data_IF_158321344549
#
_entry.id   IF_158321344549
#
_cell.length_a   1.000
_cell.length_b   1.000
_cell.length_c   1.000
_cell.angle_alpha   90.00
_cell.angle_beta   90.00
_cell.angle_gamma   90.00
#
_symmetry.space_group_name_H-M   'P 1'
#
loop_
_entity.id
_entity.type
_entity.pdbx_description
1 polymer ?
#
# COMPACT_ATOMS: atom_id res chain seq x y z
N UNK A 1 36.32 -36.24 9.82
CA UNK A 1 37.91 -36.95 9.26
C UNK A 1 37.82 -36.29 7.88
N UNK A 2 39.14 -35.88 6.83
CA UNK A 2 38.84 -34.60 6.10
C UNK A 2 39.51 -35.81 4.53
N UNK A 3 38.79 -34.68 3.48
CA UNK A 3 39.31 -34.73 2.15
C UNK A 3 38.74 -33.98 1.29
N UNK A 4 39.27 -32.45 0.72
CA UNK A 4 40.43 -32.77 0.13
C UNK A 4 40.27 -31.36 -0.75
N UNK A 5 41.48 -30.91 -0.50
CA UNK A 5 42.27 -29.92 -1.72
C UNK A 5 43.31 -29.10 -1.55
N UNK A 6 44.11 -29.65 -1.93
CA UNK A 6 45.45 -28.91 -2.37
C UNK A 6 45.39 -27.94 -3.86
N UNK A 7 45.91 -27.03 -4.22
CA UNK A 7 46.96 -26.35 -4.66
C UNK A 7 46.73 -25.01 -4.87
N UNK A 8 47.26 -23.47 -4.41
CA UNK A 8 48.78 -23.13 -4.47
C UNK A 8 48.89 -21.90 -6.21
N UNK A 9 49.20 -20.70 -5.51
CA UNK A 9 49.81 -19.84 -6.33
C UNK A 9 49.36 -18.52 -6.26
N UNK A 10 50.08 -17.20 -5.51
CA UNK A 10 51.23 -17.04 -6.07
C UNK A 10 51.40 -15.59 -7.25
N UNK A 11 51.86 -14.45 -6.69
CA UNK A 11 52.48 -13.55 -5.13
C UNK A 11 52.33 -12.27 -5.97
N UNK A 12 52.47 -11.25 -4.77
CA UNK A 12 53.28 -9.89 -4.33
C UNK A 12 53.25 -9.38 -5.55
N UNK A 13 52.73 -7.83 -5.18
CA UNK A 13 54.04 -6.60 -5.39
C UNK A 13 53.38 -5.37 -4.62
N UNK A 14 53.73 -5.16 -3.34
CA UNK A 14 53.55 -4.07 -2.98
C UNK A 14 55.06 -2.81 -3.53
N UNK A 15 55.11 -1.56 -3.34
CA UNK A 15 55.78 -0.37 -2.94
C UNK A 15 54.82 1.04 -2.93
N UNK A 16 55.63 1.96 -2.08
CA UNK A 16 55.19 2.59 -1.50
C UNK A 16 55.26 4.14 -1.99
N UNK A 17 54.77 5.12 -0.76
CA UNK A 17 55.50 5.91 -1.00
C UNK A 17 55.13 7.71 -1.97
N UNK A 18 54.54 8.86 -1.30
CA UNK A 18 54.94 10.12 -0.80
C UNK A 18 55.09 11.54 -2.14
N UNK A 19 53.98 11.91 -1.77
CA UNK A 19 54.40 14.12 -1.80
C UNK A 19 54.88 14.69 -2.61
N UNK A 20 53.46 15.40 -2.72
CA UNK A 20 53.41 17.11 -2.56
C UNK A 20 54.17 18.11 -3.43
N UNK A 21 54.10 18.85 -3.90
CA UNK A 21 53.93 20.55 -4.07
C UNK A 21 54.52 20.62 -5.46
N UNK A 22 54.65 22.03 -6.43
CA UNK A 22 53.48 23.30 -6.29
C UNK A 22 53.66 23.81 -7.55
N UNK A 23 53.30 25.11 -7.90
CA UNK A 23 53.10 26.10 -9.05
C UNK A 23 52.98 26.13 -10.72
N UNK A 24 52.39 27.19 -10.68
CA UNK A 24 52.24 27.97 -12.42
C UNK A 24 51.42 28.30 -12.92
N UNK A 25 50.76 29.62 -12.57
CA UNK A 25 50.32 30.54 -13.43
C UNK A 25 50.02 30.43 -15.16
N UNK A 26 49.36 31.55 -15.94
CA UNK A 26 48.67 31.97 -16.32
C UNK A 26 47.58 31.65 -17.78
N UNK A 27 47.03 31.62 -18.57
CA UNK A 27 46.22 33.16 -18.91
C UNK A 27 44.93 33.19 -19.21
N UNK A 28 44.39 34.55 -19.47
CA UNK A 28 43.21 34.66 -19.61
C UNK A 28 42.76 34.42 -21.70
N UNK A 29 41.45 34.13 -21.73
CA UNK A 29 40.94 34.70 -23.06
C UNK A 29 39.35 34.61 -22.53
N UNK A 30 38.53 35.64 -23.32
CA UNK A 30 37.37 36.29 -23.21
C UNK A 30 36.81 34.78 -24.37
N UNK A 31 35.40 34.38 -24.58
CA UNK A 31 34.25 34.79 -25.70
C UNK A 31 33.07 34.59 -25.01
N UNK A 32 32.29 35.33 -25.71
CA UNK A 32 30.39 35.95 -25.23
C UNK A 32 29.57 34.78 -25.46
N UNK A 33 28.72 34.42 -24.79
CA UNK A 33 27.79 33.95 -24.50
C UNK A 33 26.87 33.80 -25.66
N UNK A 34 26.90 32.01 -25.79
CA UNK A 34 25.64 31.46 -26.86
C UNK A 34 24.56 31.16 -26.27
N UNK A 35 23.48 31.95 -26.44
CA UNK A 35 21.95 31.74 -26.93
C UNK A 35 21.58 30.13 -26.45
N UNK A 36 19.91 30.34 -25.53
CA UNK A 36 19.32 29.83 -25.15
C UNK A 36 18.64 28.70 -26.04
N UNK A 37 18.68 27.14 -25.68
CA UNK A 37 18.06 26.00 -26.34
C UNK A 37 16.91 25.91 -25.41
N UNK A 38 15.51 25.66 -25.90
CA UNK A 38 14.52 25.69 -24.96
C UNK A 38 14.66 24.45 -24.02
N UNK A 39 14.30 24.96 -22.88
CA UNK A 39 13.96 23.72 -22.07
C UNK A 39 11.91 23.47 -22.14
N UNK A 40 12.72 22.16 -22.67
CA UNK A 40 11.17 21.01 -22.98
C UNK A 40 10.70 20.75 -21.75
N UNK A 41 9.52 22.07 -21.15
CA UNK A 41 8.64 21.72 -20.15
C UNK A 41 7.97 19.98 -20.28
N UNK A 42 8.16 19.01 -19.64
CA UNK A 42 7.34 18.29 -19.87
C UNK A 42 7.28 17.29 -18.30
N UNK A 43 6.65 17.77 -17.94
CA UNK A 43 6.47 17.81 -15.98
C UNK A 43 5.27 16.03 -16.14
N UNK A 44 5.83 14.91 -16.42
CA UNK A 44 5.48 13.76 -16.83
C UNK A 44 5.91 12.59 -15.58
N UNK A 45 4.85 12.92 -14.48
CA UNK A 45 4.64 11.76 -13.53
C UNK A 45 3.52 10.76 -14.31
N UNK A 46 4.24 9.30 -14.69
CA UNK A 46 3.86 8.29 -14.67
C UNK A 46 2.14 8.58 -15.11
N UNK A 47 1.52 8.77 -16.22
CA UNK A 47 -0.09 9.04 -15.97
C UNK A 47 -0.51 7.50 -16.48
N UNK A 48 -1.38 7.27 -15.89
CA UNK A 48 -2.37 6.17 -15.97
C UNK A 48 -3.37 6.30 -17.48
N UNK A 49 -2.63 5.63 -17.99
CA UNK A 49 -3.53 5.49 -19.64
C UNK A 49 -3.01 4.13 -19.84
N UNK A 50 -3.91 3.32 -20.06
CA UNK A 50 -3.95 1.73 -21.00
C UNK A 50 -4.60 2.44 -22.38
N UNK A 51 -3.71 2.47 -23.34
CA UNK A 51 -3.82 2.92 -24.82
C UNK A 51 -2.82 2.33 -26.14
N UNK A 52 -2.84 1.51 -26.67
CA UNK A 52 -2.24 0.63 -27.80
C UNK A 52 -1.14 0.99 -28.03
N UNK A 53 -0.70 -0.47 -27.98
CA UNK A 53 0.75 -1.44 -28.76
C UNK A 53 1.22 -0.02 -30.54
N UNK A 54 2.17 0.68 -30.13
CA UNK A 54 2.54 1.41 -31.36
C UNK A 54 4.40 1.31 -31.11
N UNK A 55 4.84 0.39 -31.10
CA UNK A 55 6.71 0.05 -30.50
C UNK A 55 7.40 1.57 -30.95
N UNK A 56 7.68 2.57 -30.90
CA UNK A 56 8.22 3.67 -31.57
C UNK A 56 9.96 3.76 -30.63
N UNK A 57 10.59 2.95 -31.31
CA UNK A 57 12.00 3.35 -31.04
C UNK A 57 12.49 4.99 -30.62
N UNK A 58 12.19 5.27 -29.43
CA UNK A 58 12.65 6.80 -29.11
C UNK A 58 14.31 6.32 -28.45
N UNK A 59 15.44 7.27 -28.74
CA UNK A 59 15.94 7.10 -28.72
C UNK A 59 16.57 7.66 -26.64
N UNK A 60 17.58 6.58 -26.68
CA UNK A 60 17.68 6.86 -25.03
C UNK A 60 18.19 8.71 -24.83
N UNK A 61 17.74 9.39 -24.61
CA UNK A 61 17.68 11.23 -24.38
C UNK A 61 17.62 10.99 -22.92
N UNK A 62 19.51 10.91 -22.58
CA UNK A 62 19.43 10.91 -20.97
C UNK A 62 18.87 12.20 -20.64
N UNK A 63 17.89 12.45 -19.61
CA UNK A 63 17.49 13.88 -19.03
C UNK A 63 18.33 13.78 -17.91
N UNK A 64 18.52 14.61 -17.47
CA UNK A 64 19.51 14.96 -16.30
C UNK A 64 18.77 14.79 -15.44
N UNK A 65 19.54 14.31 -14.17
CA UNK A 65 18.57 14.75 -12.45
C UNK A 65 18.15 15.97 -12.75
N UNK A 66 16.92 16.10 -12.31
CA UNK A 66 16.14 17.22 -11.81
C UNK A 66 17.72 17.82 -10.13
N UNK A 67 17.41 19.11 -10.14
CA UNK A 67 18.46 20.00 -9.07
C UNK A 67 17.64 20.00 -7.97
N UNK A 68 18.17 20.04 -6.61
CA UNK A 68 17.91 20.09 -5.57
C UNK A 68 17.56 21.70 -5.35
N UNK A 69 15.97 21.17 -4.76
CA UNK A 69 15.72 22.52 -4.34
C UNK A 69 15.44 22.44 -2.75
N UNK A 70 15.78 24.04 -2.24
CA UNK A 70 15.17 24.37 -0.66
C UNK A 70 14.02 24.51 -0.61
N UNK A 71 13.33 24.52 0.80
CA UNK A 71 12.21 24.69 1.59
C UNK A 71 11.54 25.96 0.53
N UNK A 72 12.40 27.11 0.59
CA UNK A 72 12.02 28.07 -0.34
C UNK A 72 11.70 28.27 -1.59
N UNK A 73 12.76 27.57 -2.69
CA UNK A 73 12.49 26.96 -3.95
C UNK A 73 11.67 26.05 -4.33
N UNK A 74 10.78 25.33 -3.26
CA UNK A 74 9.69 24.31 -3.49
C UNK A 74 8.09 25.48 -3.45
N UNK A 75 8.76 26.10 -2.74
CA UNK A 75 7.54 26.80 -2.10
C UNK A 75 7.26 27.73 -3.06
N UNK A 76 8.58 28.61 -4.17
CA UNK A 76 8.11 28.98 -5.29
C UNK A 76 7.87 28.14 -6.42
N UNK A 77 8.13 26.88 -6.15
CA UNK A 77 7.88 26.38 -7.47
C UNK A 77 6.67 26.12 -7.19
N UNK A 78 5.80 26.32 -6.23
CA UNK A 78 4.35 25.78 -5.89
C UNK A 78 4.02 27.16 -6.89
N UNK A 79 3.91 27.90 -6.32
CA UNK A 79 3.16 28.95 -7.03
C UNK A 79 3.44 29.46 -8.50
N UNK A 80 5.03 29.25 -8.60
CA UNK A 80 4.87 29.19 -10.05
C UNK A 80 4.31 27.85 -10.88
N UNK A 81 3.83 26.95 -10.31
CA UNK A 81 2.85 25.63 -10.45
C UNK A 81 1.57 26.40 -10.72
N UNK A 82 1.15 27.79 -10.15
CA UNK A 82 -0.33 27.89 -10.42
C UNK A 82 -1.21 27.48 -8.82
N UNK A 83 -0.35 27.55 -7.50
CA UNK A 83 -1.19 27.12 -6.54
C UNK A 83 -1.14 28.13 -5.91
N UNK A 84 -1.98 28.66 -5.29
CA UNK A 84 -1.79 29.66 -4.42
C UNK A 84 -1.95 29.18 -3.28
N UNK A 85 -0.74 29.89 -2.49
CA UNK A 85 -0.29 30.39 -1.00
C UNK A 85 -0.27 31.71 -0.42
N UNK A 86 -1.51 31.45 0.00
CA UNK A 86 -1.42 32.76 0.90
C UNK A 86 -0.59 33.53 2.07
N UNK A 87 -0.25 32.42 2.45
CA UNK A 87 0.71 32.49 3.51
C UNK A 87 1.91 31.51 3.34
N UNK A 88 2.99 32.41 2.79
CA UNK A 88 4.69 31.16 2.46
C UNK A 88 5.37 31.19 3.51
N UNK A 89 4.85 31.27 4.78
CA UNK A 89 5.45 30.64 5.95
C UNK A 89 4.86 28.96 6.53
N UNK A 90 3.23 29.33 6.46
CA UNK A 90 2.71 27.78 6.28
C UNK A 90 3.14 26.96 5.27
N UNK A 91 2.92 27.67 3.85
CA UNK A 91 3.55 26.70 3.04
C UNK A 91 5.42 25.95 3.42
N UNK A 92 5.86 26.48 4.06
CA UNK A 92 7.69 26.28 4.19
C UNK A 92 7.09 24.92 5.29
N UNK A 93 6.69 25.52 6.46
CA UNK A 93 6.53 24.38 7.51
C UNK A 93 5.84 23.07 6.67
N UNK A 94 4.97 23.50 6.57
CA UNK A 94 4.07 22.03 5.20
C UNK A 94 4.98 21.52 4.55
N UNK A 95 6.22 21.53 3.80
CA UNK A 95 7.17 20.80 3.11
C UNK A 95 8.22 20.90 3.98
N UNK A 96 8.18 21.04 5.50
CA UNK A 96 9.43 20.73 6.08
C UNK A 96 9.12 18.94 6.79
N UNK A 97 7.52 19.61 6.77
CA UNK A 97 7.30 18.07 7.68
C UNK A 97 6.69 17.28 6.62
N UNK A 98 6.33 17.74 5.26
CA UNK A 98 5.64 16.46 4.08
C UNK A 98 6.83 16.95 3.38
N UNK A 99 7.19 15.93 2.57
CA UNK A 99 7.98 16.00 1.40
C UNK A 99 7.50 16.24 0.00
N UNK A 100 7.96 16.86 -0.85
CA UNK A 100 6.91 17.57 -1.72
C UNK A 100 6.50 16.82 -2.55
N UNK A 101 7.18 15.03 -2.93
CA UNK A 101 6.51 14.39 -3.56
C UNK A 101 5.26 13.99 -3.03
N UNK A 102 5.18 13.83 -1.68
CA UNK A 102 4.16 13.19 -1.21
C UNK A 102 2.77 14.24 -1.66
N UNK A 103 2.72 15.65 -1.40
CA UNK A 103 2.08 16.14 -1.41
C UNK A 103 1.32 16.14 -3.06
N UNK A 104 2.65 16.03 -4.33
CA UNK A 104 2.42 16.22 -5.67
C UNK A 104 1.47 15.02 -5.50
N UNK A 105 1.61 14.03 -5.02
CA UNK A 105 0.10 13.50 -5.09
C UNK A 105 -1.20 13.55 -5.23
N UNK A 106 -1.40 14.67 -4.59
CA UNK A 106 -2.83 15.03 -4.33
C UNK A 106 -2.92 16.08 -5.03
N UNK A 107 -2.55 16.81 -5.21
CA UNK A 107 -2.59 17.80 -6.40
C UNK A 107 -2.97 17.61 -7.81
N UNK A 108 -2.41 16.25 -8.18
CA UNK A 108 -2.82 15.83 -9.35
C UNK A 108 -4.04 15.35 -9.54
N UNK A 109 -5.12 16.06 -8.49
CA UNK A 109 -6.37 16.16 -8.78
C UNK A 109 -6.77 17.20 -9.77
N UNK A 110 -5.97 18.32 -9.27
CA UNK A 110 -6.72 19.71 -10.17
C UNK A 110 -5.78 19.55 -11.51
N UNK A 111 -5.28 18.71 -11.96
CA UNK A 111 -4.66 18.90 -13.17
C UNK A 111 -4.97 18.74 -13.98
N UNK A 112 -5.73 19.33 -15.31
CA UNK A 112 -5.81 19.02 -16.14
C UNK A 112 -5.16 19.22 -17.49
N UNK A 113 -4.65 19.02 -18.45
CA UNK A 113 -4.10 18.91 -19.64
C UNK A 113 -2.49 19.22 -19.34
N UNK A 114 -2.18 19.42 -18.16
CA UNK A 114 -0.54 19.46 -16.85
C UNK A 114 -1.17 21.28 -16.68
N UNK A 115 -2.13 21.47 -16.64
CA UNK A 115 -1.96 22.91 -15.73
C UNK A 115 -2.95 22.65 -14.76
N UNK A 116 -2.76 23.30 -13.37
CA UNK A 116 -3.51 22.96 -12.52
C UNK A 116 -4.48 23.79 -12.50
N UNK A 117 -5.71 23.52 -12.13
CA UNK A 117 -7.03 24.73 -12.17
C UNK A 117 -7.00 25.49 -11.69
N UNK A 118 -7.43 27.09 -12.23
CA UNK A 118 -7.68 28.22 -11.43
C UNK A 118 -7.89 28.42 -9.96
N UNK A 119 -7.12 29.04 -9.23
CA UNK A 119 -7.40 29.11 -8.19
C UNK A 119 -7.57 28.18 -7.27
N UNK A 120 -6.27 27.14 -7.78
CA UNK A 120 -6.05 26.01 -6.34
C UNK A 120 -5.60 26.58 -5.15
N UNK A 121 -6.24 26.84 -3.77
CA UNK A 121 -4.93 27.00 -2.76
C UNK A 121 -4.25 25.98 -2.12
N UNK A 122 -3.25 26.18 -1.83
CA UNK A 122 -2.54 24.81 -0.78
C UNK A 122 -3.61 24.63 0.12
N UNK A 123 -4.50 24.92 0.97
CA UNK A 123 -5.37 24.17 1.90
C UNK A 123 -6.20 23.23 1.06
N UNK A 124 -6.35 23.50 0.07
CA UNK A 124 -7.72 22.35 -0.91
C UNK A 124 -6.71 21.22 -0.85
N UNK A 125 -5.26 21.38 -1.37
CA UNK A 125 -4.57 20.15 -1.43
C UNK A 125 -4.14 19.07 -0.52
N UNK A 126 -3.96 20.32 0.97
CA UNK A 126 -3.45 19.90 2.32
C UNK A 126 -5.00 18.85 3.08
N UNK A 127 -6.44 19.08 1.97
CA UNK A 127 -7.36 18.86 2.94
C UNK A 127 -7.51 17.60 2.41
N UNK A 128 -7.48 17.41 1.07
CA UNK A 128 -7.49 16.25 0.36
C UNK A 128 -6.61 15.11 0.78
N UNK A 129 -4.97 15.03 1.40
CA UNK A 129 -4.08 14.71 2.24
C UNK A 129 -4.15 14.66 3.45
N UNK A 130 -4.84 15.26 4.06
CA UNK A 130 -5.62 14.84 5.63
C UNK A 130 -6.87 13.66 5.41
N UNK A 131 -7.55 14.22 4.82
CA UNK A 131 -8.70 13.19 4.62
C UNK A 131 -8.66 11.69 3.81
N UNK A 132 -7.24 11.44 3.24
CA UNK A 132 -6.30 10.64 2.66
C UNK A 132 -6.11 9.49 3.58
N UNK A 133 -5.24 10.47 5.14
CA UNK A 133 -4.54 10.16 6.29
C UNK A 133 -5.93 9.21 6.85
N UNK A 134 -7.07 10.16 7.67
CA UNK A 134 -8.02 9.76 8.11
C UNK A 134 -8.66 8.47 7.60
N UNK A 135 -9.06 8.07 6.31
CA UNK A 135 -9.24 7.21 5.61
C UNK A 135 -8.35 5.77 5.60
N UNK A 136 -6.84 5.75 5.77
CA UNK A 136 -5.83 5.24 5.92
C UNK A 136 -6.08 4.76 6.88
N UNK A 137 -6.24 5.15 8.02
CA UNK A 137 -6.35 4.88 9.57
C UNK A 137 -8.23 4.09 9.88
N UNK A 138 -8.76 4.39 9.47
CA UNK A 138 -9.98 3.79 9.40
C UNK A 138 -9.88 2.44 9.05
N UNK A 139 -9.57 2.57 7.70
CA UNK A 139 -9.52 1.42 6.59
C UNK A 139 -8.23 0.15 7.32
N UNK A 140 -7.15 0.56 8.21
CA UNK A 140 -6.09 0.03 9.07
C UNK A 140 -7.63 -0.90 10.47
N UNK A 141 -7.68 0.23 10.89
CA UNK A 141 -8.61 -0.27 11.83
C UNK A 141 -9.73 -1.33 11.40
N UNK A 142 -10.44 -1.07 10.57
CA UNK A 142 -11.43 -1.82 9.98
C UNK A 142 -10.85 -3.39 9.23
N UNK A 143 -9.80 -3.47 9.08
CA UNK A 143 -9.12 -4.56 7.86
C UNK A 143 -8.30 -5.38 9.14
N UNK A 144 -8.25 -4.81 10.61
CA UNK A 144 -7.44 -5.32 11.72
C UNK A 144 -7.74 -6.66 11.86
N UNK A 145 -9.80 -6.34 12.47
CA UNK A 145 -10.78 -7.92 13.04
C UNK A 145 -10.32 -8.80 11.73
N UNK A 146 -10.82 -8.52 10.90
CA UNK A 146 -10.73 -9.59 9.45
C UNK A 146 -9.38 -10.49 9.59
N UNK A 147 -8.03 -9.47 9.61
CA UNK A 147 -6.93 -10.31 9.77
C UNK A 147 -7.11 -11.14 11.15
N UNK A 148 -7.44 -10.90 12.15
CA UNK A 148 -7.30 -11.83 13.07
C UNK A 148 -7.72 -12.94 13.27
N UNK A 149 -9.09 -12.86 12.29
CA UNK A 149 -10.35 -13.38 12.66
C UNK A 149 -10.26 -14.87 11.30
N UNK A 150 -9.24 -14.03 9.65
CA UNK A 150 -9.09 -15.14 8.97
C UNK A 150 -7.57 -15.87 9.15
N UNK A 151 -6.94 -15.50 10.19
CA UNK A 151 -5.74 -16.44 10.86
C UNK A 151 -6.59 -17.50 11.58
N UNK A 152 -7.50 -17.15 12.91
CA UNK A 152 -8.35 -18.17 13.46
C UNK A 152 -9.16 -18.55 12.96
N UNK A 153 -9.70 -18.71 11.83
CA UNK A 153 -10.34 -20.06 10.92
C UNK A 153 -9.77 -20.51 10.17
N UNK A 154 -8.97 -20.14 9.15
CA UNK A 154 -7.57 -20.88 8.98
C UNK A 154 -6.82 -22.25 9.39
N UNK A 155 -6.56 -21.06 10.82
CA UNK A 155 -5.65 -21.95 11.95
C UNK A 155 -6.86 -23.17 12.41
N UNK A 156 -7.87 -23.04 12.71
CA UNK A 156 -8.78 -23.93 13.26
C UNK A 156 -9.23 -24.80 12.07
N UNK A 157 -9.81 -24.44 11.15
CA UNK A 157 -10.21 -25.52 10.14
C UNK A 157 -9.18 -26.35 9.18
N UNK A 158 -8.17 -25.67 9.22
CA UNK A 158 -6.95 -26.56 8.84
C UNK A 158 -6.58 -27.53 9.49
N UNK A 159 -6.67 -27.22 11.11
CA UNK A 159 -6.17 -27.55 12.29
C UNK A 159 -6.78 -29.40 11.92
N UNK A 160 -8.31 -29.12 12.67
CA UNK A 160 -9.31 -30.09 12.88
C UNK A 160 -9.07 -31.06 11.67
N UNK A 161 -9.21 -30.37 10.18
CA UNK A 161 -8.96 -31.70 9.37
C UNK A 161 -8.19 -32.18 8.59
N UNK A 162 -6.60 -31.63 9.40
CA UNK A 162 -5.50 -32.47 8.54
C UNK A 162 -4.29 -32.35 9.94
N UNK A 163 -4.54 -32.00 10.65
CA UNK A 163 -3.80 -32.13 12.02
C UNK A 163 -3.06 -30.93 12.40
N UNK A 164 -1.83 -30.90 13.22
CA UNK A 164 -1.19 -29.55 13.20
C UNK A 164 0.04 -28.71 12.63
N UNK A 165 0.17 -29.43 11.53
CA UNK A 165 1.28 -28.99 10.84
C UNK A 165 0.78 -29.14 8.92
N UNK A 166 -0.32 -29.25 9.13
CA UNK A 166 -1.43 -29.14 7.96
C UNK A 166 -0.54 -27.91 6.70
N UNK A 167 -0.80 -27.05 7.48
CA UNK A 167 0.20 -25.83 6.20
C UNK A 167 1.34 -26.09 5.80
N UNK A 168 1.90 -27.17 6.14
CA UNK A 168 3.39 -27.96 5.42
C UNK A 168 2.97 -29.15 4.52
N UNK A 169 1.98 -29.65 4.91
CA UNK A 169 1.70 -30.63 3.56
C UNK A 169 1.04 -30.12 2.22
N UNK A 170 2.42 -30.48 1.60
CA UNK A 170 2.22 -29.91 0.37
C UNK A 170 0.98 -30.80 -0.95
N UNK A 171 0.34 -31.31 -0.79
CA UNK A 171 -0.85 -32.32 -0.91
C UNK A 171 -2.09 -31.89 -0.92
N UNK A 172 -2.13 -30.81 0.34
CA UNK A 172 -3.38 -30.20 0.63
C UNK A 172 -3.53 -28.89 -0.03
N UNK A 173 -2.12 -28.39 -0.98
CA UNK A 173 -2.43 -26.69 -1.69
C UNK A 173 -1.95 -26.69 -3.00
N UNK A 174 -2.81 -26.47 -3.62
CA UNK A 174 -2.03 -26.63 -5.52
C UNK A 174 -0.91 -25.84 -5.66
N UNK A 175 -0.63 -26.56 -7.04
CA UNK A 175 0.60 -25.67 -6.88
C UNK A 175 1.90 -25.74 -5.88
N UNK A 176 2.59 -27.22 -5.92
CA UNK A 176 3.58 -27.13 -4.90
C UNK A 176 4.51 -26.67 -5.04
N UNK A 177 5.01 -25.71 -6.35
CA UNK A 177 6.60 -25.05 -6.68
C UNK A 177 5.62 -23.47 -5.58
N UNK A 178 4.86 -23.24 -5.79
CA UNK A 178 4.08 -21.72 -5.01
C UNK A 178 3.91 -22.03 -3.93
N UNK A 179 3.62 -23.15 -3.22
CA UNK A 179 3.60 -23.74 -2.08
C UNK A 179 5.02 -23.73 -1.05
N UNK A 180 5.70 -24.26 -1.82
CA UNK A 180 7.16 -24.56 -1.68
C UNK A 180 7.92 -23.01 -1.44
N UNK A 181 7.97 -22.31 -1.69
CA UNK A 181 8.46 -20.65 -2.31
C UNK A 181 7.39 -19.92 -1.20
N UNK A 182 6.09 -19.92 -1.03
CA UNK A 182 5.87 -19.35 0.23
C UNK A 182 6.18 -20.11 2.09
N UNK A 183 6.19 -21.60 2.24
CA UNK A 183 6.77 -22.09 3.10
C UNK A 183 8.03 -21.50 3.30
N UNK A 184 9.06 -21.22 2.72
CA UNK A 184 10.40 -20.91 2.92
C UNK A 184 10.46 -19.48 3.66
N UNK A 185 8.98 -18.68 3.01
CA UNK A 185 8.90 -17.67 3.14
C UNK A 185 8.96 -17.15 4.79
N UNK A 186 7.82 -18.51 4.95
CA UNK A 186 6.97 -18.47 6.44
C UNK A 186 8.49 -18.71 7.35
N UNK A 187 9.32 -19.61 6.75
CA UNK A 187 10.16 -20.58 7.66
C UNK A 187 11.14 -19.51 8.10
N UNK A 188 11.30 -17.76 7.12
CA UNK A 188 11.67 -16.95 7.35
C UNK A 188 11.76 -16.25 8.74
N UNK A 189 10.57 -16.16 8.59
CA UNK A 189 9.48 -14.91 9.75
C UNK A 189 9.31 -15.95 11.31
N UNK A 190 9.52 -17.35 10.91
CA UNK A 190 9.57 -18.23 12.29
C UNK A 190 10.75 -18.29 12.85
N UNK A 191 12.07 -17.94 11.93
CA UNK A 191 13.18 -17.80 12.41
C UNK A 191 13.62 -16.31 12.75
N UNK A 192 13.18 -15.23 12.16
CA UNK A 192 13.09 -14.18 12.79
C UNK A 192 12.41 -13.91 13.91
N UNK A 193 11.13 -14.56 14.42
CA UNK A 193 10.63 -14.25 15.51
C UNK A 193 11.32 -15.23 16.43
N UNK A 194 12.09 -16.87 16.56
CA UNK A 194 12.64 -17.19 17.39
C UNK A 194 14.31 -16.35 17.57
N UNK A 195 14.48 -15.73 16.48
CA UNK A 195 15.62 -14.25 16.78
C UNK A 195 15.39 -13.49 17.98
N UNK A 196 14.25 -12.53 17.21
CA UNK A 196 13.47 -12.22 18.70
C UNK A 196 13.02 -12.78 20.12
N UNK A 197 13.23 -13.80 20.38
CA UNK A 197 13.05 -14.47 21.45
C UNK A 197 10.82 -14.64 21.65
N UNK A 198 10.57 -14.40 20.62
CA UNK A 198 8.44 -14.66 21.18
C UNK A 198 8.59 -15.79 21.04
N UNK A 199 7.73 -15.66 22.47
CA UNK A 199 7.80 -16.86 23.63
C UNK A 199 7.05 -17.95 23.12
N UNK A 200 5.86 -17.61 22.20
CA UNK A 200 5.23 -18.47 21.58
C UNK A 200 6.02 -20.04 20.72
N UNK A 201 6.77 -19.28 19.70
CA UNK A 201 7.82 -19.54 19.28
C UNK A 201 8.78 -19.98 19.73
N UNK A 202 9.60 -19.71 20.35
CA UNK A 202 10.51 -20.48 21.37
C UNK A 202 10.48 -21.74 22.00
N UNK A 203 9.39 -21.53 22.54
CA UNK A 203 8.42 -22.94 23.35
C UNK A 203 7.97 -23.59 22.63
N UNK A 204 7.47 -23.70 21.39
CA UNK A 204 7.09 -24.88 20.23
C UNK A 204 8.03 -25.30 19.92
N UNK A 205 8.98 -24.67 19.32
CA UNK A 205 10.22 -24.86 18.44
C UNK A 205 11.33 -25.93 19.20
N UNK A 206 11.28 -25.60 20.78
CA UNK A 206 12.27 -26.42 21.90
C UNK A 206 11.71 -27.30 22.08
N UNK A 207 10.14 -27.58 22.29
CA UNK A 207 9.43 -28.73 22.90
C UNK A 207 8.71 -29.39 21.94
N UNK A 208 8.39 -29.44 20.80
CA UNK A 208 7.73 -30.10 19.67
C UNK A 208 8.60 -29.90 17.95
N UNK A 209 9.67 -29.12 18.33
CA UNK A 209 10.65 -29.20 17.07
C UNK A 209 9.86 -28.13 15.54
N UNK A 210 8.60 -27.71 15.96
CA UNK A 210 8.05 -27.08 14.56
C UNK A 210 6.83 -26.56 15.69
N UNK A 211 6.06 -25.47 14.91
CA UNK A 211 4.69 -25.02 14.86
C UNK A 211 3.83 -25.05 14.63
N UNK A 212 2.42 -25.45 15.65
CA UNK A 212 1.19 -25.99 14.88
C UNK A 212 0.63 -24.80 14.44
N UNK A 213 -0.20 -24.99 13.68
CA UNK A 213 -1.23 -23.77 12.41
C UNK A 213 -1.34 -22.78 13.30
N UNK A 214 -2.43 -23.14 14.81
CA UNK A 214 -2.84 -21.99 15.87
C UNK A 214 -1.58 -21.24 16.19
N UNK A 215 -0.23 -22.02 16.25
CA UNK A 215 1.03 -20.96 16.59
C UNK A 215 1.57 -20.24 15.72
N UNK A 216 1.55 -20.93 14.56
CA UNK A 216 2.22 -20.60 12.97
C UNK A 216 1.62 -19.28 12.42
N UNK A 217 0.45 -19.22 12.39
CA UNK A 217 -0.81 -18.15 12.16
C UNK A 217 -0.72 -16.60 13.01
N UNK A 218 0.02 -16.98 13.61
CA UNK A 218 0.75 -15.62 14.88
C UNK A 218 1.78 -14.63 14.09
N UNK A 219 2.48 -15.62 13.57
CA UNK A 219 4.24 -15.44 12.59
C UNK A 219 3.91 -14.51 11.49
N UNK A 220 2.84 -15.74 10.76
CA UNK A 220 2.31 -15.46 9.61
C UNK A 220 1.69 -13.66 9.52
N UNK A 221 2.03 -13.42 7.88
CA UNK A 221 1.54 -12.11 7.64
C UNK A 221 -0.09 -12.74 6.70
N UNK A 222 -0.84 -11.80 6.96
CA UNK A 222 -2.08 -11.41 6.09
C UNK A 222 -2.00 -11.94 4.62
N UNK A 223 -0.73 -11.31 4.06
CA UNK A 223 -0.67 -12.14 2.52
C UNK A 223 -0.17 -13.65 2.46
N UNK A 224 0.28 -14.05 3.50
CA UNK A 224 0.97 -15.68 3.51
C UNK A 224 -0.40 -16.15 3.76
N UNK A 225 -1.52 -15.88 4.87
CA UNK A 225 -2.37 -16.32 5.10
C UNK A 225 -3.21 -16.62 4.12
N UNK A 226 -3.48 -15.56 3.08
CA UNK A 226 -4.51 -15.18 2.33
C UNK A 226 -3.68 -16.00 0.84
N UNK A 227 -2.48 -15.94 0.87
CA UNK A 227 -1.93 -16.88 -0.57
C UNK A 227 -2.32 -18.54 0.12
N UNK A 228 -1.79 -18.98 1.24
CA UNK A 228 -2.25 -20.38 1.48
C UNK A 228 -3.85 -20.90 1.10
N UNK A 229 -4.85 -19.66 1.73
CA UNK A 229 -6.05 -20.19 1.32
C UNK A 229 -6.40 -20.48 0.16
N UNK A 230 -5.81 -19.05 -0.71
CA UNK A 230 -5.75 -19.02 -2.33
C UNK A 230 -5.29 -20.64 -3.04
N UNK A 231 -4.33 -21.05 -2.48
CA UNK A 231 -3.87 -22.30 -2.69
C UNK A 231 -4.05 -23.38 -2.50
N UNK A 232 -5.58 -23.50 -1.68
CA UNK A 232 -6.08 -24.74 -1.05
C UNK A 232 -6.35 -25.43 -2.45
N UNK A 233 -6.53 -26.84 -2.68
CA UNK A 233 -6.69 -27.50 -3.75
C UNK A 233 -8.43 -27.62 -3.74
N UNK A 234 -9.56 -27.06 -5.63
CA UNK A 234 -10.46 -27.46 -5.13
C UNK A 234 -10.50 -29.16 -5.49
N UNK A 235 -10.59 -29.76 -5.21
CA UNK A 235 -10.93 -31.23 -5.00
C UNK A 235 -11.63 -31.46 -3.56
N UNK A 236 -12.10 -32.79 -3.51
CA UNK A 236 -12.92 -33.27 -2.50
C UNK A 236 -12.09 -33.47 -1.33
N UNK A 237 -10.71 -33.40 -0.92
CA UNK A 237 -9.79 -33.66 0.25
C UNK A 237 -10.34 -32.49 1.31
N UNK A 238 -10.09 -31.09 0.11
CA UNK A 238 -9.83 -29.28 0.62
C UNK A 238 -10.86 -28.54 0.06
N UNK A 239 -12.00 -28.77 -0.63
CA UNK A 239 -13.00 -27.88 -1.20
C UNK A 239 -13.99 -27.89 0.44
N UNK A 240 -14.34 -28.91 1.58
CA UNK A 240 -15.11 -28.57 2.63
C UNK A 240 -13.99 -27.98 3.58
N UNK A 241 -12.90 -27.75 3.63
CA UNK A 241 -12.10 -26.93 4.55
C UNK A 241 -12.44 -25.40 3.95
N UNK A 242 -11.87 -25.16 2.75
CA UNK A 242 -12.32 -23.88 2.00
C UNK A 242 -14.05 -23.18 1.86
N UNK A 243 -14.66 -23.99 2.14
CA UNK A 243 -15.72 -23.97 2.46
C UNK A 243 -16.12 -23.50 3.69
N UNK A 244 -15.88 -24.04 4.43
CA UNK A 244 -15.52 -23.83 6.61
C UNK A 244 -14.80 -22.24 6.36
N UNK A 245 -14.06 -22.02 6.06
CA UNK A 245 -13.06 -21.18 5.99
C UNK A 245 -14.27 -19.70 5.69
N UNK A 246 -14.32 -20.23 4.58
CA UNK A 246 -15.36 -18.59 3.54
C UNK A 246 -16.68 -18.96 4.33
N UNK A 247 -17.41 -19.70 5.03
CA UNK A 247 -18.88 -19.47 5.43
C UNK A 247 -18.13 -19.14 6.98
N UNK A 248 -17.23 -19.32 7.58
CA UNK A 248 -16.79 -18.58 8.73
C UNK A 248 -17.22 -16.83 8.46
N UNK A 249 -16.90 -16.15 7.13
CA UNK A 249 -17.54 -14.64 6.50
C UNK A 249 -19.09 -14.90 6.05
N UNK A 250 -19.52 -15.62 5.85
CA UNK A 250 -21.04 -15.77 5.06
C UNK A 250 -20.39 -15.84 3.83
N UNK A 251 -19.81 -16.13 3.14
CA UNK A 251 -19.36 -15.74 1.65
C UNK A 251 -18.57 -17.61 1.22
N UNK A 252 -18.66 -17.29 0.03
CA UNK A 252 -18.42 -18.13 -0.85
C UNK A 252 -16.95 -18.32 -1.47
N UNK A 253 -15.55 -19.73 -1.67
CA UNK A 253 -14.32 -19.54 -1.44
C UNK A 253 -13.79 -18.34 -2.51
N UNK A 254 -14.53 -18.44 -3.81
CA UNK A 254 -14.07 -17.25 -4.67
C UNK A 254 -13.99 -16.00 -4.25
N UNK A 255 -14.86 -16.22 -3.32
CA UNK A 255 -15.69 -14.49 -3.06
C UNK A 255 -14.63 -13.96 -2.23
N UNK A 256 -14.20 -14.82 -1.41
CA UNK A 256 -13.47 -14.80 0.18
C UNK A 256 -11.83 -14.41 -0.39
N UNK A 257 -11.48 -15.66 -1.14
CA UNK A 257 -10.54 -15.46 -1.76
C UNK A 257 -9.82 -13.86 -2.80
N UNK A 258 -10.79 -13.86 -3.10
CA UNK A 258 -10.78 -12.77 -4.05
C UNK A 258 -11.03 -11.09 -3.04
N UNK A 259 -11.75 -11.33 -2.02
CA UNK A 259 -11.51 -10.37 -0.97
C UNK A 259 -10.42 -9.93 -0.30
N UNK A 260 -9.79 -11.19 0.20
CA UNK A 260 -8.35 -11.26 0.70
C UNK A 260 -7.25 -10.78 0.36
N UNK A 261 -7.31 -11.32 -1.15
CA UNK A 261 -6.32 -10.31 -2.02
C UNK A 261 -6.82 -9.25 -1.97
N UNK A 262 -7.57 -8.35 -2.38
CA UNK A 262 -7.55 -7.16 -2.50
C UNK A 262 -7.65 -6.30 -1.30
N UNK A 263 -7.93 -6.97 0.30
CA UNK A 263 -7.58 -6.50 1.86
C UNK A 263 -6.22 -6.24 1.83
N UNK A 264 -5.53 -7.79 1.50
CA UNK A 264 -4.12 -7.56 1.88
C UNK A 264 -3.16 -6.24 0.98
N UNK A 265 -3.75 -5.95 -0.18
CA UNK A 265 -3.30 -5.18 -0.69
C UNK A 265 -3.76 -3.53 -0.31
N UNK A 266 -5.24 -3.64 0.23
CA UNK A 266 -5.21 -1.92 0.91
C UNK A 266 -4.65 -2.06 2.18
N UNK A 267 -4.56 -3.05 2.99
CA UNK A 267 -3.50 -3.14 4.26
C UNK A 267 -2.27 -2.62 3.99
N UNK A 268 -1.42 -3.12 3.34
CA UNK A 268 -0.07 -2.92 2.76
C UNK A 268 0.00 -1.65 2.44
N UNK A 269 -0.82 -1.37 1.25
CA UNK A 269 -0.96 0.80 1.21
C UNK A 269 -1.20 1.49 2.43
N UNK A 270 -2.30 1.12 3.27
CA UNK A 270 -2.24 1.96 4.90
C UNK A 270 -0.77 1.38 5.28
N UNK A 271 -0.10 0.97 5.97
CA UNK A 271 1.38 0.58 5.96
C UNK A 271 2.09 1.21 5.70
N UNK A 272 2.48 1.15 4.55
CA UNK A 272 3.55 2.00 3.84
C UNK A 272 3.14 3.68 4.04
N UNK A 273 2.06 3.69 4.68
CA UNK A 273 1.26 5.21 4.15
C UNK A 273 1.17 5.86 3.04
N UNK A 274 0.62 5.15 1.72
CA UNK A 274 0.33 5.03 0.56
C UNK A 274 -0.68 5.95 0.47
N UNK A 275 -0.40 6.69 -0.76
CA UNK A 275 -1.47 7.19 -1.22
C UNK A 275 -3.15 6.35 -1.38
N UNK A 276 -3.90 6.67 -0.73
CA UNK A 276 -5.25 5.64 -1.03
C UNK A 276 -6.11 6.76 -2.24
N UNK A 277 -6.27 7.86 -1.22
CA UNK A 277 -7.64 8.72 -2.52
C UNK A 277 -7.00 8.65 -4.22
N UNK A 278 -7.63 8.63 -4.92
CA UNK A 278 -7.93 8.98 -5.96
C UNK A 278 -6.45 8.19 -6.92
N UNK A 279 -6.77 6.90 -6.71
CA UNK A 279 -6.16 5.60 -6.82
C UNK A 279 -6.69 4.59 -7.60
N UNK A 280 -5.68 4.20 -8.83
CA UNK A 280 -6.52 3.16 -9.79
C UNK A 280 -6.02 1.58 -8.78
N UNK A 281 -7.38 0.87 -8.00
CA UNK A 281 -6.81 -0.10 -7.76
C UNK A 281 -6.59 -1.42 -8.56
N UNK A 282 -5.23 -2.02 -8.45
CA UNK A 282 -4.87 -3.01 -9.60
C UNK A 282 -5.29 -4.27 -9.17
N UNK A 283 -5.55 -4.83 -7.92
CA UNK A 283 -6.11 -5.83 -6.96
C UNK A 283 -7.78 -5.19 -6.76
N UNK A 284 -8.71 -5.88 -8.02
CA UNK A 284 -10.29 -5.95 -7.47
C UNK A 284 -10.97 -6.86 -6.98
N UNK A 285 -11.76 -6.28 -5.94
CA UNK A 285 -12.57 -7.19 -5.34
C UNK A 285 -13.49 -7.89 -6.68
N UNK A 286 -14.15 -8.98 -6.54
CA UNK A 286 -15.28 -9.56 -6.67
C UNK A 286 -16.67 -9.38 -6.29
N UNK A 287 -17.74 -8.52 -7.03
CA UNK A 287 -18.07 -7.57 -6.00
C UNK A 287 -19.47 -9.20 -6.51
N UNK A 288 -20.32 -8.89 -5.06
CA UNK A 288 -21.96 -9.73 -5.11
C UNK A 288 -22.84 -8.92 -6.41
N UNK A 289 -23.34 -9.97 -6.55
CA UNK A 289 -24.62 -9.88 -7.71
C UNK A 289 -25.36 -8.37 -7.24
N UNK A 290 -25.40 -8.04 -6.08
CA UNK A 290 -26.21 -7.14 -5.57
C UNK A 290 -25.61 -5.94 -5.68
N UNK A 291 -24.61 -6.07 -5.31
CA UNK A 291 -23.14 -4.77 -5.40
C UNK A 291 -22.47 -4.65 -6.63
N UNK A 292 -22.65 -5.80 -7.94
CA UNK A 292 -22.06 -4.83 -9.16
C UNK A 292 -22.38 -4.19 -10.11
N UNK A 293 -23.13 -3.20 -9.56
CA UNK A 293 -23.23 -1.75 -10.02
C UNK A 293 -22.03 -0.80 -9.59
N UNK A 294 -21.83 -1.28 -8.75
CA UNK A 294 -20.49 -0.51 -7.79
C UNK A 294 -19.08 -0.71 -8.61
N UNK A 295 -19.21 -1.96 -9.32
CA UNK A 295 -17.92 -2.51 -9.42
C UNK A 295 -17.00 -1.31 -10.33
N UNK A 296 -15.62 -1.20 -9.83
CA UNK A 296 -14.94 -0.38 -10.66
C UNK A 296 -13.40 -0.21 -10.50
N UNK A 297 -12.76 0.18 -10.91
CA UNK A 297 -11.36 -0.01 -10.85
C UNK A 297 -10.95 1.45 -9.55
N UNK A 298 -11.39 1.64 -9.31
CA UNK A 298 -11.26 2.54 -7.73
C UNK A 298 -11.58 2.14 -6.60
N UNK A 299 -11.62 2.80 -5.62
CA UNK A 299 -11.42 2.51 -3.98
C UNK A 299 -12.96 2.83 -3.42
N UNK A 300 -14.26 3.07 -3.86
CA UNK A 300 -15.57 2.49 -3.13
C UNK A 300 -15.83 1.17 -3.20
N UNK A 301 -15.27 0.74 -4.08
CA UNK A 301 -15.49 -1.10 -3.97
C UNK A 301 -15.08 -1.77 -2.48
N UNK A 302 -13.55 -1.20 -2.08
CA UNK A 302 -13.43 -1.50 -0.61
C UNK A 302 -14.39 -1.17 0.61
N UNK A 303 -14.75 -0.22 0.63
CA UNK A 303 -15.79 -0.05 1.62
C UNK A 303 -17.07 -0.67 1.50
N UNK A 304 -17.71 -1.11 0.27
CA UNK A 304 -18.76 -2.08 -0.07
C UNK A 304 -18.20 -3.44 0.73
N UNK A 305 -16.80 -4.26 0.22
CA UNK A 305 -15.93 -5.39 0.79
C UNK A 305 -16.14 -5.59 2.61
N UNK A 306 -15.57 -4.53 2.71
CA UNK A 306 -15.60 -4.35 4.56
C UNK A 306 -16.94 -4.41 5.01
N UNK A 307 -18.07 -3.55 4.26
CA UNK A 307 -19.30 -3.59 5.01
C UNK A 307 -20.31 -5.02 5.26
N UNK A 308 -20.01 -5.32 3.59
CA UNK A 308 -20.01 -6.96 3.65
C UNK A 308 -19.31 -8.14 4.37
N UNK A 309 -18.25 -8.07 4.75
CA UNK A 309 -17.49 -8.66 5.93
C UNK A 309 -18.37 -8.58 7.59
N UNK A 310 -18.41 -7.32 7.77
CA UNK A 310 -18.72 -7.06 8.84
C UNK A 310 -20.36 -7.42 9.07
N UNK A 311 -20.88 -7.06 7.85
CA UNK A 311 -22.69 -7.00 8.54
C UNK A 311 -22.68 -8.62 8.24
N UNK A 312 -22.06 -9.63 8.06
CA UNK A 312 -21.64 -10.96 8.18
C UNK A 312 -20.97 -11.92 9.41
N UNK A 313 -20.31 -10.80 10.52
CA UNK A 313 -19.50 -11.82 10.95
C UNK A 313 -19.27 -11.01 12.77
N UNK A 314 -19.90 -9.34 12.34
CA UNK A 314 -20.03 -8.23 13.21
C UNK A 314 -20.70 -7.36 13.15
N UNK A 315 -22.41 -7.93 12.96
CA UNK A 315 -23.25 -6.70 12.70
C UNK A 315 -23.47 -5.89 13.18
N UNK A 316 -22.87 -6.35 14.56
CA UNK A 316 -23.38 -4.58 15.71
C UNK A 316 -21.83 -3.50 15.34
N UNK A 317 -20.85 -3.81 14.79
CA UNK A 317 -19.78 -3.03 14.32
C UNK A 317 -19.78 -2.58 13.51
N UNK A 318 -20.52 -2.25 12.40
CA UNK A 318 -20.68 -2.13 11.40
C UNK A 318 -21.26 -0.58 11.24
N UNK A 319 -22.35 -0.32 12.39
CA UNK A 319 -22.79 1.11 11.84
C UNK A 319 -22.15 2.08 13.10
N UNK A 320 -21.10 1.62 14.00
CA UNK A 320 -20.06 2.85 14.22
C UNK A 320 -19.26 2.81 13.59
N UNK A 321 -18.38 2.14 12.60
CA UNK A 321 -17.78 1.97 11.74
C UNK A 321 -18.64 2.83 10.83
N UNK A 322 -19.45 3.17 10.40
CA UNK A 322 -20.04 3.54 9.15
C UNK A 322 -20.61 5.27 9.53
N UNK A 323 -20.90 5.55 10.98
CA UNK A 323 -20.77 6.52 11.48
C UNK A 323 -19.56 7.13 11.63
N UNK A 324 -18.53 6.76 11.74
CA UNK A 324 -17.07 6.85 11.84
C UNK A 324 -16.63 7.49 10.82
N UNK A 325 -16.80 6.47 9.70
CA UNK A 325 -16.43 7.20 8.16
C UNK A 325 -17.44 8.37 7.64
N UNK A 326 -18.85 8.53 8.43
CA UNK A 326 -19.43 9.52 7.89
C UNK A 326 -18.86 10.87 8.16
N UNK A 327 -18.25 10.74 9.91
CA UNK A 327 -17.86 11.87 10.29
C UNK A 327 -16.35 12.20 9.95
N UNK A 328 -15.29 11.47 9.10
CA UNK A 328 -14.23 11.57 8.63
C UNK A 328 -14.79 12.37 7.08
N UNK A 329 -15.74 12.32 6.31
CA UNK A 329 -15.95 12.73 5.34
C UNK A 329 -16.36 13.77 5.62
N UNK A 330 -17.09 14.00 6.73
CA UNK A 330 -17.63 15.76 6.60
C UNK A 330 -16.76 16.34 7.22
N UNK A 331 -15.67 15.76 8.06
CA UNK A 331 -14.87 16.87 8.32
C UNK A 331 -14.03 17.73 7.26
N UNK A 332 -14.40 17.29 6.06
CA UNK A 332 -13.79 17.81 4.58
C UNK A 332 -14.76 17.75 3.49
N UNK A 333 -15.69 18.85 3.89
CA UNK A 333 -17.06 18.80 3.00
C UNK A 333 -16.57 19.36 1.37
N UNK A 334 -15.15 20.36 1.58
CA UNK A 334 -14.50 20.54 0.23
C UNK A 334 -13.85 19.56 -0.41
N UNK A 335 -13.45 18.35 -0.38
CA UNK A 335 -13.28 17.68 -0.99
C UNK A 335 -13.89 16.68 -1.95
N UNK A 336 -13.64 16.49 -2.91
CA UNK A 336 -14.89 15.59 -3.68
C UNK A 336 -14.39 14.35 -3.49
N UNK A 337 -15.53 13.02 -3.09
CA UNK A 337 -14.84 11.85 -3.59
C UNK A 337 -15.17 11.16 -4.78
N UNK A 338 -15.76 11.89 -5.87
CA UNK A 338 -16.13 11.50 -7.57
C UNK A 338 -14.30 10.78 -8.14
N UNK A 339 -13.44 11.56 -7.70
CA UNK A 339 -12.04 10.26 -7.82
C UNK A 339 -12.34 9.27 -7.18
N UNK A 340 -12.52 9.04 -6.13
CA UNK A 340 -12.73 8.02 -5.69
C UNK A 340 -13.62 6.69 -5.78
N UNK A 341 -14.48 7.42 -6.74
CA UNK A 341 -15.71 6.49 -7.56
C UNK A 341 -16.91 6.16 -6.48
N UNK A 342 -16.80 7.10 -4.99
CA UNK A 342 -17.99 6.82 -5.24
C UNK A 342 -19.46 8.34 -5.62
N UNK A 343 -20.52 6.99 -5.09
CA UNK A 343 -21.75 7.72 -6.12
C UNK A 343 -22.09 8.45 -5.25
N UNK A 344 -23.47 9.39 -5.80
CA UNK A 344 -23.69 10.51 -5.15
C UNK A 344 -24.52 10.02 -3.48
N UNK A 345 -25.18 8.86 -4.13
CA UNK A 345 -25.67 7.91 -2.99
C UNK A 345 -24.83 7.21 -2.10
N UNK A 346 -23.74 7.17 -1.86
CA UNK A 346 -23.06 6.84 -1.08
C UNK A 346 -23.19 6.13 0.07
N UNK A 347 -23.96 7.42 0.71
CA UNK A 347 -24.57 7.44 2.42
C UNK A 347 -25.25 5.87 2.35
N UNK A 348 -26.46 6.33 1.73
CA UNK A 348 -27.38 5.14 1.77
C UNK A 348 -26.80 3.50 1.05
N UNK A 349 -25.85 3.56 0.52
CA UNK A 349 -25.11 2.31 -0.08
C UNK A 349 -24.32 1.87 1.13
N UNK A 350 -23.98 2.62 2.35
CA UNK A 350 -22.88 2.49 3.26
C UNK A 350 -23.73 2.22 4.62
N UNK A 351 -24.98 2.81 4.38
CA UNK A 351 -25.72 2.65 5.46
C UNK A 351 -25.67 4.05 6.84
N UNK A 352 -24.49 4.92 6.08
CA UNK A 352 -23.91 6.01 6.67
C UNK A 352 -25.66 6.98 6.99
N UNK A 353 -25.32 7.46 8.33
CA UNK A 353 -26.59 8.42 8.68
C UNK A 353 -26.51 9.95 7.82
N UNK A 354 -27.06 10.64 7.80
CA UNK A 354 -27.08 12.02 7.15
C UNK A 354 -26.61 12.62 8.75
N UNK A 355 -25.15 13.78 8.56
CA UNK A 355 -25.11 14.40 9.72
C UNK A 355 -26.00 15.17 9.92
N UNK A 356 -26.40 15.07 11.67
CA UNK A 356 -27.58 15.98 12.15
C UNK A 356 -27.06 17.35 11.87
N UNK A 357 -27.58 18.06 11.96
CA UNK A 357 -27.06 19.75 11.76
C UNK A 357 -26.25 19.85 12.84
N UNK A 358 -24.79 20.22 12.87
CA UNK A 358 -23.77 21.05 13.56
C UNK A 358 -23.43 21.10 14.82
N UNK A 359 -22.77 20.01 15.50
CA UNK A 359 -22.63 20.59 16.90
C UNK A 359 -21.45 19.02 16.95
N UNK A 360 -20.96 17.94 16.13
CA UNK A 360 -20.07 16.81 16.58
C UNK A 360 -18.96 16.76 15.51
N UNK A 361 -18.92 17.37 14.33
CA UNK A 361 -18.01 17.60 13.29
C UNK A 361 -16.39 18.10 14.15
N UNK A 362 -16.41 19.16 14.92
CA UNK A 362 -15.75 19.85 14.93
C UNK A 362 -14.48 19.27 16.58
N UNK A 363 -15.55 17.82 17.03
CA UNK A 363 -14.44 17.31 18.31
C UNK A 363 -12.95 15.99 17.11
N UNK A 364 -13.02 16.36 16.03
CA UNK A 364 -12.43 14.87 15.53
C UNK A 364 -11.17 15.74 14.62
N UNK A 365 -11.50 17.29 14.03
CA UNK A 365 -10.48 17.79 13.22
C UNK A 365 -9.28 18.10 14.35
N UNK A 366 -8.82 17.48 15.39
CA UNK A 366 -8.04 18.49 16.39
C UNK A 366 -6.99 17.12 16.70
N UNK A 367 -7.27 15.91 16.40
CA UNK A 367 -6.21 15.27 16.74
C UNK A 367 -5.64 13.96 15.96
#
# INVERSE_FOLDING_TARGET
MNATRFEWGGAMVKDSSQRAMDSGHKNEDAVAPKTAKGIVKDNSSQRASLGNDDANQAGSFFVEMKPFLSVDQQVRHLVETGIECPDLNEAKELLEDINYYRLRAYWMTFEHNGQIAKATELSSIVDIYRLDAALRQWLWAAIQPIEIKIRTSFAYFLSRDYGPLAYRDSLLFADSSRHGGLLSSIDQEIARAKKNQEPCVCHNLEKYGDLPCWAVVEVMTMGQVSSLIGLLRDDFRTAPTAKAIAGAFGQRPPILKSWLMHLCAVRNLCAHQGRFYNRVMRIRPKMLRKDIRWASNKEFPTFIVIKRLFEQTWPDRWNDMAIELGHIIDAYPNVSLAPMGFPDCWREVLGVPKAENGSEADAWAEQ
#
